data_IF_058429446258
#
_entry.id   IF_058429446258
#
_cell.length_a   1.000
_cell.length_b   1.000
_cell.length_c   1.000
_cell.angle_alpha   90.00
_cell.angle_beta   90.00
_cell.angle_gamma   90.00
#
_symmetry.space_group_name_H-M   'P 1'
#
loop_
_entity.id
_entity.type
_entity.pdbx_description
1 polymer ?
#
# COMPACT_ATOMS: atom_id res chain seq x y z
N UNK A 1 14.69 -10.24 -28.92
CA UNK A 1 15.32 -9.28 -26.60
C UNK A 1 15.90 -8.25 -26.93
N UNK A 2 15.41 -6.80 -27.98
CA UNK A 2 16.35 -5.58 -28.11
C UNK A 2 15.49 -4.70 -27.59
N UNK A 3 13.93 -4.90 -27.88
CA UNK A 3 12.76 -3.94 -28.13
C UNK A 3 11.81 -3.47 -26.71
N UNK A 4 12.44 -4.14 -25.35
CA UNK A 4 12.24 -4.28 -24.10
C UNK A 4 12.73 -3.16 -23.27
N UNK A 5 14.01 -3.13 -23.36
CA UNK A 5 14.95 -2.12 -23.11
C UNK A 5 14.97 -0.52 -23.48
N UNK A 6 14.95 -0.31 -24.62
CA UNK A 6 14.95 0.80 -24.97
C UNK A 6 13.04 2.14 -24.28
N UNK A 7 12.52 1.23 -23.85
CA UNK A 7 11.47 2.31 -22.91
C UNK A 7 11.74 2.16 -21.39
N UNK A 8 13.12 1.75 -20.96
CA UNK A 8 13.56 1.67 -19.30
C UNK A 8 14.37 2.70 -19.43
N UNK A 9 15.14 3.04 -20.56
CA UNK A 9 16.19 3.89 -20.39
C UNK A 9 15.74 5.61 -20.52
N UNK A 10 14.90 5.95 -20.29
CA UNK A 10 14.29 7.30 -20.16
C UNK A 10 14.53 7.34 -18.96
N UNK A 11 15.40 8.65 -18.31
CA UNK A 11 15.21 9.43 -17.09
C UNK A 11 13.91 9.89 -16.59
N UNK A 12 13.13 10.28 -17.26
CA UNK A 12 11.79 9.89 -16.70
C UNK A 12 11.08 9.23 -16.63
N UNK A 13 11.48 7.85 -16.62
CA UNK A 13 10.68 6.41 -16.34
C UNK A 13 11.71 5.87 -14.37
N UNK A 14 12.84 6.34 -14.26
CA UNK A 14 13.51 6.16 -13.12
C UNK A 14 13.10 7.20 -12.26
N UNK A 15 12.93 8.55 -12.66
CA UNK A 15 12.80 9.59 -11.90
C UNK A 15 11.46 9.77 -11.39
N UNK A 16 10.38 9.61 -12.44
CA UNK A 16 8.87 9.99 -12.04
C UNK A 16 7.55 8.24 -12.02
N UNK A 17 8.20 7.54 -13.18
CA UNK A 17 6.83 7.00 -13.32
C UNK A 17 7.42 5.67 -11.84
N UNK A 18 8.21 4.98 -11.95
CA UNK A 18 9.03 4.44 -10.94
C UNK A 18 8.23 4.89 -9.48
N UNK A 19 8.73 6.00 -8.99
CA UNK A 19 8.42 6.46 -7.37
C UNK A 19 6.77 6.62 -7.29
N UNK A 20 6.07 7.25 -8.41
CA UNK A 20 4.69 7.03 -8.55
C UNK A 20 3.96 6.06 -8.57
N UNK A 21 4.23 4.65 -9.02
CA UNK A 21 3.74 3.44 -8.78
C UNK A 21 4.40 2.78 -7.62
N UNK A 22 5.15 3.11 -7.20
CA UNK A 22 5.68 3.13 -5.42
C UNK A 22 4.88 3.73 -4.48
N UNK A 23 4.26 4.97 -4.56
CA UNK A 23 3.76 5.86 -4.30
C UNK A 23 2.41 5.19 -3.98
N UNK A 24 1.42 5.00 -5.63
CA UNK A 24 0.49 4.14 -5.14
C UNK A 24 0.24 2.78 -4.80
N UNK A 25 1.05 1.79 -4.96
CA UNK A 25 1.25 0.50 -4.58
C UNK A 25 1.56 0.98 -2.88
N UNK A 26 1.87 1.80 -1.98
CA UNK A 26 2.20 1.62 -0.68
C UNK A 26 0.87 2.36 -0.19
N UNK A 27 0.13 3.35 -0.52
CA UNK A 27 -1.33 3.95 -0.47
C UNK A 27 -1.91 2.33 -0.12
N UNK A 28 -2.08 1.53 -1.21
CA UNK A 28 -3.07 0.52 -1.42
C UNK A 28 -2.89 -0.33 -0.24
N UNK A 29 -1.36 -0.68 -0.60
CA UNK A 29 -0.85 -1.84 0.73
C UNK A 29 -1.05 -1.71 2.49
N UNK A 30 -0.71 0.16 2.77
CA UNK A 30 -1.63 0.59 3.87
C UNK A 30 -3.09 0.67 4.28
N UNK A 31 -4.13 0.49 3.20
CA UNK A 31 -5.20 0.38 2.96
C UNK A 31 -5.78 -0.61 3.59
N UNK A 32 -5.16 -1.84 3.11
CA UNK A 32 -4.86 -3.64 2.90
C UNK A 32 -5.23 -3.54 4.34
N UNK A 33 -3.62 -3.23 5.09
CA UNK A 33 -3.65 -3.43 6.44
C UNK A 33 -4.58 -2.73 7.48
N UNK A 34 -4.94 -1.62 6.89
CA UNK A 34 -6.08 -1.00 8.19
C UNK A 34 -7.60 -1.99 7.97
N UNK A 35 -7.81 -2.32 6.85
CA UNK A 35 -8.82 -3.29 6.53
C UNK A 35 -8.83 -4.29 7.74
N UNK A 36 -7.78 -5.07 7.47
CA UNK A 36 -6.75 -5.94 7.71
C UNK A 36 -7.56 -6.18 9.63
N UNK A 37 -6.51 -4.80 10.14
CA UNK A 37 -7.00 -5.00 11.49
C UNK A 37 -8.57 -4.42 11.92
N UNK A 38 -9.37 -4.08 11.58
CA UNK A 38 -10.70 -3.39 11.44
C UNK A 38 -11.34 -5.09 11.72
N UNK A 39 -11.31 -5.86 10.21
CA UNK A 39 -11.28 -7.14 10.37
C UNK A 39 -10.93 -8.37 11.55
N UNK A 40 -9.85 -7.74 12.40
CA UNK A 40 -9.70 -8.69 13.19
C UNK A 40 -10.27 -8.33 14.86
N UNK A 41 -10.21 -6.79 14.34
CA UNK A 41 -11.24 -6.19 15.79
C UNK A 41 -13.06 -6.77 15.71
N UNK A 42 -12.85 -7.19 14.30
CA UNK A 42 -14.33 -8.10 14.33
C UNK A 42 -14.60 -9.39 14.64
N UNK A 43 -13.59 -9.97 14.74
CA UNK A 43 -13.41 -11.34 14.80
C UNK A 43 -13.45 -12.02 13.45
N UNK A 44 -13.56 -11.81 12.40
CA UNK A 44 -13.33 -12.04 10.91
C UNK A 44 -12.26 -12.83 11.03
N UNK A 45 -12.27 -14.44 11.30
CA UNK A 45 -11.50 -15.01 11.29
C UNK A 45 -10.77 -15.45 9.94
N UNK A 46 -11.71 -15.57 9.30
CA UNK A 46 -11.46 -15.95 7.73
C UNK A 46 -9.93 -14.72 6.85
N UNK A 47 -11.14 -13.58 6.99
CA UNK A 47 -10.54 -12.22 6.22
C UNK A 47 -9.69 -11.84 6.59
N UNK A 48 -9.35 -12.03 7.99
CA UNK A 48 -8.09 -11.12 8.24
C UNK A 48 -6.75 -12.05 7.73
N UNK A 49 -6.70 -13.18 7.77
CA UNK A 49 -5.01 -13.51 7.39
C UNK A 49 -4.94 -13.95 6.15
N UNK A 50 -6.31 -14.05 4.93
CA UNK A 50 -6.19 -13.91 3.94
C UNK A 50 -5.92 -12.44 3.26
N UNK A 51 -6.08 -11.14 3.90
CA UNK A 51 -5.58 -10.08 3.60
C UNK A 51 -4.61 -9.73 4.00
N UNK A 52 -3.93 -10.51 5.11
CA UNK A 52 -2.18 -10.37 5.69
C UNK A 52 -1.65 -11.32 4.45
N UNK A 53 -1.49 -12.14 4.29
CA UNK A 53 -1.01 -12.81 3.12
C UNK A 53 -1.01 -12.07 1.53
N UNK A 54 -1.87 -11.40 1.24
CA UNK A 54 -2.07 -10.33 -0.35
C UNK A 54 -1.33 -9.51 0.38
N UNK A 55 -1.35 -8.86 1.49
CA UNK A 55 -0.31 -7.59 2.15
C UNK A 55 0.98 -7.67 2.22
N UNK A 56 1.43 -8.68 3.20
CA UNK A 56 3.22 -9.21 2.58
C UNK A 56 3.93 -9.60 1.24
N UNK A 57 2.72 -10.17 0.32
CA UNK A 57 3.67 -9.89 -1.17
C UNK A 57 3.20 -9.18 -1.55
N UNK A 58 2.72 -7.94 -1.34
CA UNK A 58 2.52 -6.82 -2.11
C UNK A 58 4.04 -5.95 -1.42
N UNK A 59 3.93 -5.94 -0.09
CA UNK A 59 5.20 -5.20 0.28
C UNK A 59 6.38 -5.71 0.07
N UNK A 60 6.85 -7.06 -0.10
CA UNK A 60 7.58 -7.73 -0.60
C UNK A 60 8.04 -7.33 -2.07
N UNK A 61 7.11 -7.22 -3.01
CA UNK A 61 7.56 -7.17 -4.42
C UNK A 61 7.89 -5.29 -4.15
N UNK A 62 7.54 -4.45 -3.59
CA UNK A 62 7.25 -3.03 -3.45
C UNK A 62 9.23 -2.94 -2.82
N UNK A 63 8.97 -3.83 -1.52
CA UNK A 63 10.68 -3.32 -0.82
C UNK A 63 12.12 -3.82 -2.04
N UNK A 64 11.63 -5.03 -2.65
CA UNK A 64 12.42 -5.33 -3.64
C UNK A 64 13.23 -4.22 -4.66
N UNK A 65 11.44 -3.59 -5.20
CA UNK A 65 11.84 -2.87 -6.20
C UNK A 65 12.47 -1.42 -5.84
N UNK A 66 12.69 -0.91 -4.39
CA UNK A 66 12.71 0.02 -3.97
C UNK A 66 13.98 0.04 -3.50
N UNK A 67 14.64 -1.28 -3.23
CA UNK A 67 16.00 -1.39 -2.83
C UNK A 67 16.94 -1.88 -4.25
N UNK A 68 16.05 -1.43 -4.96
CA UNK A 68 17.01 -2.22 -6.52
C UNK A 68 17.19 -0.89 -7.12
N UNK A 69 16.86 0.43 -6.60
CA UNK A 69 16.85 1.83 -7.24
C UNK A 69 17.37 2.40 -6.12
N UNK A 70 18.23 2.55 -5.41
CA UNK A 70 18.70 3.01 -4.01
C UNK A 70 19.53 4.40 -4.65
N UNK A 71 19.66 4.30 -5.45
CA UNK A 71 20.43 6.00 -6.41
C UNK A 71 19.85 6.98 -6.07
N UNK A 72 18.38 7.07 -5.84
CA UNK A 72 17.58 7.91 -6.36
C UNK A 72 16.56 8.52 -5.05
N UNK A 73 16.97 9.52 -4.18
CA UNK A 73 16.63 9.85 -3.28
C UNK A 73 15.25 10.15 -3.52
N UNK A 74 14.47 10.69 -4.34
CA UNK A 74 12.67 10.88 -4.75
C UNK A 74 12.35 9.37 -4.37
N UNK A 75 13.04 9.11 -4.67
CA UNK A 75 11.96 6.67 -4.54
C UNK A 75 11.96 6.79 -3.15
N UNK A 76 12.88 7.19 -2.24
CA UNK A 76 12.57 7.40 -0.77
C UNK A 76 11.72 8.44 -0.56
N UNK A 77 11.75 9.49 -0.78
CA UNK A 77 10.73 10.16 -0.55
C UNK A 77 9.07 10.40 -1.26
N UNK A 78 8.99 9.33 -2.04
CA UNK A 78 7.82 9.00 -2.53
C UNK A 78 7.10 7.39 -1.86
N UNK A 79 7.90 7.17 -1.22
CA UNK A 79 7.98 5.56 0.12
C UNK A 79 7.42 6.40 0.93
N UNK A 80 7.84 7.29 1.56
CA UNK A 80 7.57 8.10 3.23
C UNK A 80 6.06 8.64 2.87
N UNK A 81 6.05 9.39 1.51
CA UNK A 81 4.75 10.08 1.67
C UNK A 81 3.65 9.02 1.17
N UNK A 82 4.04 8.49 0.51
CA UNK A 82 3.17 7.06 0.07
C UNK A 82 2.30 6.15 1.43
N UNK A 83 3.37 6.02 2.31
CA UNK A 83 3.07 5.64 3.78
C UNK A 83 2.20 6.68 4.51
N UNK A 84 2.73 7.80 4.38
CA UNK A 84 1.82 8.86 5.51
C UNK A 84 0.07 9.10 4.79
N UNK A 85 0.40 9.12 3.41
CA UNK A 85 -1.15 9.60 2.80
C UNK A 85 -2.04 7.97 2.86
N UNK A 86 -1.19 6.98 2.58
CA UNK A 86 -1.48 5.32 3.03
C UNK A 86 -2.42 5.48 4.38
N UNK A 87 -1.75 6.08 5.11
CA UNK A 87 -2.17 5.96 6.32
C UNK A 87 -4.06 7.07 6.95
N UNK A 88 -3.72 8.35 6.39
CA UNK A 88 -4.74 8.24 6.03
C UNK A 88 -5.89 8.45 5.26
N UNK A 89 -5.58 7.91 4.42
CA UNK A 89 -7.13 6.98 3.50
C UNK A 89 -7.71 6.00 4.33
N UNK A 90 -6.20 5.11 4.98
CA UNK A 90 -6.36 4.01 5.97
C UNK A 90 -7.73 4.56 7.27
N UNK A 91 -7.57 5.85 7.65
CA UNK A 91 -8.26 6.43 9.13
C UNK A 91 -9.65 6.32 8.20
N UNK A 92 -9.84 7.00 6.95
CA UNK A 92 -10.89 7.44 6.34
C UNK A 92 -11.65 5.85 6.13
N UNK A 93 -10.98 4.78 5.68
CA UNK A 93 -12.22 3.83 5.20
C UNK A 93 -12.28 3.00 6.88
N UNK A 94 -11.57 3.06 7.87
CA UNK A 94 -11.40 2.36 9.50
C UNK A 94 -12.99 3.28 9.84
N UNK A 95 -12.71 4.78 9.83
CA UNK A 95 -13.98 5.77 10.06
C UNK A 95 -15.66 5.22 9.06
N UNK A 96 -15.44 4.91 7.38
CA UNK A 96 -16.56 4.67 7.04
C UNK A 96 -16.77 2.98 7.64
N UNK A 97 -16.16 2.24 7.56
CA UNK A 97 -16.18 0.90 8.02
C UNK A 97 -16.93 1.10 9.81
N UNK A 98 -16.58 1.34 10.72
CA UNK A 98 -16.49 1.69 11.56
C UNK A 98 -18.31 2.30 12.15
N UNK A 99 -18.55 3.00 11.17
CA UNK A 99 -20.26 3.93 11.21
C UNK A 99 -20.98 2.56 10.59
N UNK A 100 -20.57 1.89 10.09
CA UNK A 100 -21.49 0.57 9.77
C UNK A 100 -21.61 -0.23 10.76
N UNK A 101 -20.86 0.08 12.10
CA UNK A 101 -21.07 -0.91 13.25
C UNK A 101 -21.71 -0.01 14.12
N UNK A 102 -22.57 0.80 14.40
CA UNK A 102 -23.26 1.31 15.40
C UNK A 102 -24.32 -0.35 15.21
N UNK A 103 -23.45 -1.28 16.37
CA UNK A 103 -23.92 -2.25 17.08
C UNK A 103 -25.18 -1.29 18.19
N UNK A 104 -26.67 -0.71 17.89
CA UNK A 104 -27.68 -0.57 18.66
C UNK A 104 -27.77 -1.67 19.42
N UNK A 105 -26.85 -1.53 20.69
CA UNK A 105 -27.04 -2.40 21.80
C UNK A 105 -28.16 -1.62 22.54
N UNK A 106 -29.39 -2.34 22.66
CA UNK A 106 -30.23 -2.16 23.76
C UNK A 106 -29.92 -2.65 24.91
N UNK A 107 -29.39 -1.42 25.55
CA UNK A 107 -29.51 -2.25 27.68
C UNK A 107 -30.98 -2.07 27.82
#
# INVERSE_FOLDING_TARGET
MIFGNIFFDTSFYNYFLLPFLIFVSRIMDVSIGTVRIVMVSKGERFWAPLLGFFEVLIWLLAISRIMANLDNWTSYFAYAAGFATGNYVGLIIEERLAMGIVKIQFI
#
